data_IF_039736873758
#
_entry.id   IF_039736873758
#
_cell.length_a   1.000
_cell.length_b   1.000
_cell.length_c   1.000
_cell.angle_alpha   90.00
_cell.angle_beta   90.00
_cell.angle_gamma   90.00
#
_symmetry.space_group_name_H-M   'P 1'
#
loop_
_entity.id
_entity.type
_entity.pdbx_description
1 polymer ?
#
# COMPACT_ATOMS: atom_id res chain seq x y z
N UNK A 1 -2.10 -15.36 12.76
CA UNK A 1 -2.18 -16.99 12.40
C UNK A 1 -1.48 -17.19 11.25
N UNK A 2 -0.29 -17.84 10.89
CA UNK A 2 1.03 -18.19 10.17
C UNK A 2 0.79 -19.46 10.04
N UNK A 3 0.28 -19.70 8.21
CA UNK A 3 -0.05 -20.72 7.59
C UNK A 3 1.21 -20.93 6.50
N UNK A 4 1.63 -21.83 6.89
CA UNK A 4 2.59 -22.53 6.10
C UNK A 4 2.07 -23.29 5.32
N UNK A 5 2.25 -23.18 4.03
CA UNK A 5 1.19 -23.98 2.98
C UNK A 5 2.06 -25.25 2.37
N UNK A 6 1.67 -26.39 1.60
CA UNK A 6 0.57 -25.92 0.69
C UNK A 6 -1.02 -25.83 1.01
N UNK A 7 -1.45 -24.47 1.06
CA UNK A 7 -2.84 -24.56 1.07
C UNK A 7 -3.64 -23.70 -0.30
N UNK A 8 -4.93 -24.81 -0.44
CA UNK A 8 -5.58 -24.25 -1.54
C UNK A 8 -6.99 -23.82 -1.03
N UNK A 9 -7.48 -22.48 -1.78
CA UNK A 9 -9.42 -22.31 -1.53
C UNK A 9 -9.59 -22.11 -0.05
N UNK A 10 -8.50 -21.99 0.91
CA UNK A 10 -9.08 -21.61 2.33
C UNK A 10 -9.59 -20.09 2.51
N UNK A 11 -10.83 -20.31 3.12
CA UNK A 11 -11.11 -18.96 3.48
C UNK A 11 -11.23 -18.61 4.76
N UNK A 12 -10.65 -17.78 5.36
CA UNK A 12 -10.62 -16.90 6.78
C UNK A 12 -11.88 -15.90 6.76
N UNK A 13 -12.76 -15.45 7.68
CA UNK A 13 -13.71 -14.75 7.31
C UNK A 13 -14.62 -14.19 8.85
N UNK A 14 -15.10 -12.81 9.00
CA UNK A 14 -15.65 -12.11 10.15
C UNK A 14 -15.04 -12.08 11.38
N UNK A 15 -13.42 -12.57 11.10
CA UNK A 15 -12.66 -12.87 12.46
C UNK A 15 -12.16 -10.97 12.96
N UNK A 16 -11.78 -11.38 14.39
CA UNK A 16 -11.23 -10.17 15.00
C UNK A 16 -9.76 -10.54 15.73
N UNK A 17 -8.79 -10.15 15.37
CA UNK A 17 -7.56 -10.49 15.72
C UNK A 17 -6.50 -8.98 16.26
N UNK A 18 -6.68 -8.62 17.55
CA UNK A 18 -6.26 -7.93 18.54
C UNK A 18 -4.74 -8.11 19.46
N UNK A 19 -4.13 -7.36 19.43
CA UNK A 19 -2.91 -7.31 20.51
C UNK A 19 -1.62 -8.25 20.21
N UNK A 20 -1.69 -8.45 19.02
CA UNK A 20 -0.62 -9.04 18.57
C UNK A 20 0.68 -9.02 18.80
N UNK A 21 1.67 -9.54 19.07
CA UNK A 21 3.05 -9.44 19.32
C UNK A 21 3.87 -9.08 17.70
N UNK A 22 3.15 -10.30 16.60
CA UNK A 22 3.80 -9.79 15.60
C UNK A 22 2.18 -9.78 14.64
N UNK A 23 2.65 -10.38 13.24
CA UNK A 23 1.55 -10.32 12.18
C UNK A 23 -0.10 -10.81 12.50
N UNK A 24 -0.94 -10.19 12.03
CA UNK A 24 -2.37 -10.70 12.00
C UNK A 24 -2.36 -12.10 11.62
N UNK A 25 -2.54 -12.32 10.02
CA UNK A 25 -2.72 -13.28 9.42
C UNK A 25 -1.57 -13.61 8.39
N UNK A 26 -0.83 -14.90 8.39
CA UNK A 26 0.50 -14.52 6.77
C UNK A 26 -0.19 -15.59 6.29
N UNK A 27 -0.32 -15.73 4.98
CA UNK A 27 -0.24 -16.82 3.74
C UNK A 27 1.16 -16.58 3.63
N UNK A 28 2.35 -17.64 4.68
CA UNK A 28 3.24 -18.20 4.21
C UNK A 28 3.47 -19.21 2.79
N UNK A 29 4.51 -19.36 2.43
CA UNK A 29 4.45 -20.63 1.67
C UNK A 29 3.50 -21.29 0.92
N UNK A 30 3.68 -21.42 -0.44
CA UNK A 30 2.16 -21.96 -1.38
C UNK A 30 0.98 -21.83 -0.89
N UNK A 31 0.54 -20.27 -0.52
CA UNK A 31 -1.03 -20.51 -0.35
C UNK A 31 -1.30 -19.94 -1.46
N UNK A 32 -2.27 -20.67 -1.99
CA UNK A 32 -3.31 -20.39 -3.16
C UNK A 32 -4.69 -20.16 -3.37
N UNK A 33 -5.18 -19.05 -4.39
CA UNK A 33 -6.62 -19.58 -4.93
C UNK A 33 -7.46 -19.10 -2.76
N UNK A 34 -6.85 -18.47 -1.90
CA UNK A 34 -7.04 -18.15 -0.27
C UNK A 34 -7.62 -16.68 -0.57
N UNK A 35 -8.21 -16.47 0.64
CA UNK A 35 -9.16 -15.75 0.84
C UNK A 35 -9.20 -15.23 2.44
N UNK A 36 -8.78 -13.81 2.80
CA UNK A 36 -9.32 -13.72 4.03
C UNK A 36 -10.23 -11.82 3.63
N UNK A 37 -11.12 -12.22 4.48
CA UNK A 37 -12.49 -11.35 4.13
C UNK A 37 -13.20 -10.83 4.95
N UNK A 38 -14.13 -9.93 5.47
CA UNK A 38 -15.05 -9.35 6.64
C UNK A 38 -14.24 -9.58 7.92
N UNK A 39 -13.54 -9.11 8.39
CA UNK A 39 -12.10 -9.65 9.05
C UNK A 39 -11.74 -8.13 9.89
N UNK A 40 -11.67 -7.82 11.14
CA UNK A 40 -10.88 -6.72 11.46
C UNK A 40 -9.65 -7.52 12.28
N UNK A 41 -8.46 -6.48 12.35
CA UNK A 41 -7.07 -6.55 12.60
C UNK A 41 -6.93 -4.77 13.60
N UNK A 42 -6.85 -4.87 14.63
CA UNK A 42 -6.29 -3.85 15.60
C UNK A 42 -5.07 -3.98 16.55
N UNK A 43 -4.18 -3.26 16.24
CA UNK A 43 -2.60 -3.24 17.43
C UNK A 43 -1.93 -4.46 17.18
N UNK A 44 -1.67 -4.82 15.63
CA UNK A 44 -0.63 -6.13 15.39
C UNK A 44 0.74 -5.65 15.54
N UNK A 45 1.81 -6.37 15.94
CA UNK A 45 2.57 -5.85 16.58
C UNK A 45 4.09 -5.84 15.16
N UNK A 46 3.42 -6.55 14.18
CA UNK A 46 4.10 -6.73 12.66
C UNK A 46 3.12 -6.59 11.25
N UNK A 47 2.72 -6.96 10.32
CA UNK A 47 2.36 -6.97 9.16
C UNK A 47 0.73 -7.16 9.82
N UNK A 48 -0.52 -6.71 9.74
CA UNK A 48 -1.36 -7.08 10.16
C UNK A 48 -2.45 -8.36 9.67
N UNK A 49 -1.62 -8.15 8.39
CA UNK A 49 -2.39 -9.21 6.89
C UNK A 49 -1.19 -9.20 6.03
N UNK A 50 -0.60 -10.22 5.87
CA UNK A 50 0.87 -10.69 4.44
C UNK A 50 0.66 -11.81 3.82
N UNK A 51 0.89 -11.75 2.81
CA UNK A 51 1.19 -12.64 1.60
C UNK A 51 2.49 -12.87 1.69
N UNK A 52 2.94 -13.94 1.86
CA UNK A 52 4.47 -13.91 1.86
C UNK A 52 4.76 -15.34 1.20
N UNK A 53 5.50 -15.12 -0.39
CA UNK A 53 5.46 -15.93 -1.36
C UNK A 53 6.92 -16.87 -1.33
N UNK A 54 7.05 -17.24 -0.29
CA UNK A 54 8.34 -18.03 0.16
C UNK A 54 8.07 -19.48 -0.52
N UNK A 55 9.06 -19.73 -1.75
CA UNK A 55 8.50 -20.99 -2.58
C UNK A 55 7.57 -20.97 -3.55
N UNK A 56 6.72 -19.92 -3.40
CA UNK A 56 5.47 -19.77 -4.89
C UNK A 56 4.15 -19.79 -3.86
N UNK A 57 3.31 -19.73 -4.61
CA UNK A 57 1.51 -19.34 -4.23
C UNK A 57 1.33 -17.96 -4.60
N UNK A 58 0.13 -17.48 -4.88
CA UNK A 58 -0.39 -16.72 -5.21
C UNK A 58 -1.91 -16.74 -5.56
N UNK A 59 -2.74 -15.84 -6.41
CA UNK A 59 -3.99 -16.20 -6.75
C UNK A 59 -4.91 -15.50 -5.22
N UNK A 60 -4.01 -15.36 -4.18
CA UNK A 60 -5.30 -14.76 -3.03
C UNK A 60 -5.60 -13.65 -2.57
N UNK A 61 -6.66 -12.98 -1.88
CA UNK A 61 -7.48 -12.24 -2.31
C UNK A 61 -7.88 -11.83 -0.80
N UNK A 62 -7.41 -10.77 -0.19
CA UNK A 62 -7.26 -9.86 1.03
C UNK A 62 -8.70 -8.35 0.81
N UNK A 63 -9.96 -9.28 1.21
CA UNK A 63 -10.73 -8.20 0.61
C UNK A 63 -11.87 -7.59 1.95
N UNK A 64 -12.53 -6.85 1.77
CA UNK A 64 -13.33 -6.11 2.85
C UNK A 64 -12.95 -6.38 4.32
N UNK A 65 -11.64 -6.01 4.90
CA UNK A 65 -11.02 -6.12 5.86
C UNK A 65 -11.06 -4.87 6.80
N UNK A 66 -10.90 -4.44 7.77
CA UNK A 66 -10.54 -3.23 8.56
C UNK A 66 -9.25 -3.53 9.58
N UNK A 67 -8.41 -2.52 9.08
CA UNK A 67 -6.89 -2.81 9.84
C UNK A 67 -6.71 -1.32 10.88
N UNK A 68 -6.11 -1.56 11.73
CA UNK A 68 -5.80 -0.21 12.52
C UNK A 68 -4.70 -0.41 13.54
N UNK A 69 -3.98 1.09 13.44
CA UNK A 69 -2.32 0.37 14.46
C UNK A 69 -1.89 -0.73 14.28
N UNK A 70 -1.49 -1.20 13.17
CA UNK A 70 -0.10 -1.82 13.33
C UNK A 70 0.91 -1.52 13.95
N UNK A 71 1.62 -1.48 15.44
CA UNK A 71 2.78 -0.74 15.33
C UNK A 71 3.79 -1.07 14.47
N UNK A 72 3.90 -1.94 13.80
CA UNK A 72 5.42 -1.96 13.40
C UNK A 72 5.00 -2.51 12.33
N UNK A 73 5.64 -2.30 10.91
CA UNK A 73 5.56 -3.00 9.65
C UNK A 73 4.24 -2.40 8.99
N UNK A 74 3.52 -2.74 8.13
CA UNK A 74 2.42 -2.51 7.10
C UNK A 74 1.07 -2.74 7.74
N UNK A 75 -0.12 -2.01 7.23
CA UNK A 75 -1.60 -2.65 7.47
C UNK A 75 -1.77 -3.58 6.46
N UNK A 76 -1.69 -4.13 4.96
CA UNK A 76 -1.31 -5.29 4.22
C UNK A 76 -0.15 -5.32 3.36
N UNK A 77 0.59 -6.59 3.66
CA UNK A 77 1.66 -6.51 2.50
C UNK A 77 1.66 -7.96 2.01
N UNK A 78 2.24 -7.28 0.51
CA UNK A 78 2.32 -8.58 -0.54
C UNK A 78 3.84 -8.68 -0.60
N UNK A 79 4.72 -9.94 0.00
CA UNK A 79 6.16 -9.74 -0.69
C UNK A 79 5.76 -11.16 -1.60
N UNK A 80 6.08 -10.53 -2.96
CA UNK A 80 6.27 -11.48 -4.21
C UNK A 80 4.72 -12.03 -4.60
N UNK A 81 4.58 -13.33 -5.39
CA UNK A 81 3.64 -14.12 -5.50
C UNK A 81 2.87 -13.75 -7.12
N UNK A 82 1.78 -14.44 -7.52
CA UNK A 82 1.11 -14.25 -9.19
C UNK A 82 0.24 -13.81 -8.29
N UNK A 83 -0.65 -12.40 -9.74
CA UNK A 83 -1.71 -12.63 -9.38
C UNK A 83 -2.77 -12.42 -7.94
N UNK A 84 -1.80 -11.78 -6.89
CA UNK A 84 -3.04 -11.10 -5.58
C UNK A 84 -3.73 -10.35 -5.87
N UNK A 85 -4.75 -10.02 -4.77
CA UNK A 85 -5.80 -8.91 -5.07
C UNK A 85 -6.43 -8.85 -3.74
N UNK A 86 -5.96 -7.25 -3.63
CA UNK A 86 -6.16 -6.11 -2.36
C UNK A 86 -7.10 -5.35 -2.69
N UNK A 87 -8.50 -5.43 -2.09
CA UNK A 87 -9.50 -4.73 -2.98
C UNK A 87 -10.67 -4.42 -1.50
N UNK A 88 -11.06 -2.89 -1.33
CA UNK A 88 -12.48 -2.95 -0.53
C UNK A 88 -11.88 -3.22 0.84
N UNK A 89 -10.38 -2.68 1.28
CA UNK A 89 -10.27 -2.58 2.54
C UNK A 89 -10.20 -1.08 3.28
N UNK A 90 -10.15 -1.02 4.17
CA UNK A 90 -10.15 -0.02 5.31
C UNK A 90 -8.79 -0.48 5.89
N UNK A 91 -7.97 0.59 5.77
CA UNK A 91 -6.10 0.69 6.69
C UNK A 91 -5.79 2.03 7.01
N UNK A 92 -5.40 1.83 8.67
CA UNK A 92 -4.83 3.18 8.79
C UNK A 92 -4.23 3.09 10.07
N UNK A 93 -3.69 4.39 10.08
CA UNK A 93 -2.93 4.65 11.51
C UNK A 93 -1.60 4.07 12.21
N UNK A 94 -1.24 3.30 10.97
CA UNK A 94 0.26 2.70 10.44
C UNK A 94 1.45 3.61 11.75
N UNK A 95 2.39 3.13 12.07
CA UNK A 95 3.22 3.66 14.10
C UNK A 95 4.44 3.67 13.40
N UNK A 96 5.27 2.83 12.50
CA UNK A 96 6.42 2.96 12.52
C UNK A 96 7.19 1.92 11.24
N UNK A 97 8.07 2.11 10.73
CA UNK A 97 8.85 0.77 9.67
C UNK A 97 7.77 0.52 8.28
N UNK A 98 6.88 1.68 8.65
CA UNK A 98 5.90 0.73 7.43
C UNK A 98 4.19 1.50 6.72
N UNK A 99 3.74 1.28 5.56
CA UNK A 99 3.17 1.70 5.26
C UNK A 99 1.69 0.76 5.40
N UNK A 100 0.54 1.51 4.25
CA UNK A 100 -0.84 1.46 4.51
C UNK A 100 -0.65 -0.55 3.81
N UNK A 101 -0.54 0.26 2.67
CA UNK A 101 0.03 -1.08 1.31
C UNK A 101 0.85 -1.30 1.40
N UNK A 102 1.82 -2.31 1.43
CA UNK A 102 2.97 -2.70 0.63
C UNK A 102 3.19 -3.99 -0.67
N UNK A 103 3.55 -3.66 -1.13
CA UNK A 103 4.26 -4.65 -2.16
C UNK A 103 5.92 -4.40 -2.35
N UNK A 104 6.02 -5.99 -1.89
CA UNK A 104 7.61 -5.94 -1.86
C UNK A 104 8.17 -7.12 -2.66
N UNK A 105 9.11 -7.17 -3.56
CA UNK A 105 10.00 -7.85 -3.72
C UNK A 105 11.04 -8.11 -3.14
N UNK A 106 10.89 -8.88 -1.82
CA UNK A 106 11.30 -8.72 -0.34
C UNK A 106 11.55 -10.40 0.29
N UNK A 107 12.69 -10.57 1.28
CA UNK A 107 12.79 -11.84 1.16
C UNK A 107 13.39 -12.67 0.73
N UNK A 108 14.57 -13.26 0.88
CA UNK A 108 15.29 -14.16 0.24
C UNK A 108 14.18 -15.25 -0.06
N UNK A 109 14.13 -16.11 -1.11
CA UNK A 109 13.32 -17.20 -1.41
C UNK A 109 12.23 -17.28 -1.89
N UNK A 110 11.44 -15.80 -1.61
CA UNK A 110 10.23 -15.00 -2.39
C UNK A 110 10.18 -15.25 -4.08
N UNK A 111 9.28 -15.83 -4.36
CA UNK A 111 8.99 -15.21 -5.78
C UNK A 111 8.49 -14.29 -6.20
N UNK A 112 9.08 -13.32 -7.29
CA UNK A 112 8.81 -12.07 -7.16
C UNK A 112 7.47 -11.63 -7.95
N UNK A 113 6.96 -10.76 -7.84
CA UNK A 113 5.47 -10.02 -8.16
C UNK A 113 5.79 -10.62 -9.52
N UNK A 114 4.29 -11.05 -10.02
CA UNK A 114 3.92 -11.81 -11.17
C UNK A 114 2.88 -12.18 -11.58
N UNK A 115 2.21 -12.13 -13.08
CA UNK A 115 1.06 -12.02 -13.58
C UNK A 115 0.42 -10.34 -13.32
N UNK A 116 -0.78 -10.06 -12.55
CA UNK A 116 -1.27 -9.26 -12.44
C UNK A 116 -1.86 -8.62 -10.87
N UNK A 117 -1.20 -8.33 -10.02
CA UNK A 117 -1.59 -8.04 -8.54
C UNK A 117 -2.35 -6.74 -8.75
N UNK A 118 -3.51 -6.73 -8.14
CA UNK A 118 -4.60 -5.53 -8.34
C UNK A 118 -4.74 -5.31 -6.84
N UNK A 119 -4.58 -3.47 -6.21
CA UNK A 119 -4.70 -2.79 -5.45
C UNK A 119 -5.91 -2.28 -5.43
N UNK A 120 -7.30 -2.33 -5.31
CA UNK A 120 -8.76 -1.67 -5.65
C UNK A 120 -9.53 -0.89 -4.35
N UNK A 121 -9.96 -0.05 -4.27
CA UNK A 121 -11.24 0.60 -3.91
C UNK A 121 -10.92 0.23 -2.52
N UNK A 122 -9.53 0.39 -2.29
CA UNK A 122 -9.63 0.97 -0.70
C UNK A 122 -9.44 1.66 0.27
N UNK A 123 -9.51 2.25 1.19
CA UNK A 123 -9.23 3.28 1.64
C UNK A 123 -8.20 2.84 2.69
N UNK A 124 -7.17 4.51 2.43
CA UNK A 124 -5.94 4.26 3.19
C UNK A 124 -5.98 5.40 4.11
N UNK A 125 -6.07 5.67 5.58
CA UNK A 125 -6.13 6.67 6.28
C UNK A 125 -4.85 6.87 7.22
N UNK A 126 -4.37 8.43 7.13
CA UNK A 126 -2.89 7.90 8.03
C UNK A 126 -1.82 7.24 8.21
N UNK A 127 -1.96 6.76 6.82
CA UNK A 127 -0.85 5.42 6.66
C UNK A 127 0.61 6.34 6.28
N UNK A 128 1.54 5.46 6.53
CA UNK A 128 2.90 5.74 5.68
C UNK A 128 3.49 6.21 7.71
N UNK A 129 4.22 5.90 7.63
CA UNK A 129 5.27 6.04 9.02
C UNK A 129 6.85 6.64 8.76
N UNK A 130 7.49 7.15 9.39
CA UNK A 130 9.04 7.42 9.89
C UNK A 130 9.64 6.01 9.61
N UNK A 131 10.89 6.26 8.76
CA UNK A 131 11.19 5.09 9.18
C UNK A 131 13.01 5.44 9.70
N UNK A 132 13.41 4.96 10.48
CA UNK A 132 14.90 4.90 11.27
C UNK A 132 15.48 4.09 10.69
N UNK A 133 15.09 2.35 10.43
CA UNK A 133 15.89 1.11 9.87
C UNK A 133 17.12 1.60 8.71
N UNK A 134 18.28 0.94 8.87
CA UNK A 134 19.27 1.21 8.18
C UNK A 134 19.42 2.73 7.78
N UNK A 135 19.43 3.54 8.84
CA UNK A 135 19.88 4.64 8.47
C UNK A 135 18.86 5.89 7.54
N UNK A 136 17.87 5.27 6.70
CA UNK A 136 16.73 6.10 6.21
C UNK A 136 16.61 7.35 7.35
N UNK A 137 16.12 8.30 6.54
CA UNK A 137 15.99 9.49 7.14
C UNK A 137 14.66 10.02 6.39
N UNK A 138 13.51 9.41 6.35
CA UNK A 138 12.51 9.63 5.01
C UNK A 138 11.47 8.57 5.75
N UNK A 139 9.91 8.77 5.58
CA UNK A 139 9.01 8.51 5.31
C UNK A 139 8.79 7.25 4.31
N UNK A 140 7.85 6.39 4.79
CA UNK A 140 7.41 5.22 4.24
C UNK A 140 5.82 5.77 3.31
N UNK A 141 5.89 5.08 2.09
CA UNK A 141 4.43 5.65 1.71
C UNK A 141 2.70 5.08 1.88
N UNK A 142 1.70 5.56 2.28
CA UNK A 142 0.72 5.11 2.40
C UNK A 142 0.48 3.47 1.67
N UNK A 143 0.92 4.17 0.38
CA UNK A 143 1.18 2.73 -0.88
C UNK A 143 1.90 2.62 -1.12
N UNK A 144 3.33 1.71 -0.84
CA UNK A 144 4.95 1.59 -1.44
C UNK A 144 5.66 0.05 -1.90
N UNK A 145 5.68 0.76 -3.01
CA UNK A 145 6.69 -0.84 -4.05
C UNK A 145 7.62 -0.53 -3.53
N UNK A 146 8.45 -1.61 -2.85
CA UNK A 146 10.11 -1.95 -2.56
C UNK A 146 10.59 -3.07 -3.45
N UNK A 147 11.43 -2.88 -4.06
CA UNK A 147 11.87 -4.10 -4.82
C UNK A 147 13.29 -3.92 -4.33
N UNK A 148 13.64 -4.53 -3.29
CA UNK A 148 14.91 -4.74 -2.19
C UNK A 148 15.61 -6.14 -3.33
N UNK A 149 15.08 -6.96 -3.45
CA UNK A 149 15.75 -8.19 -3.64
C UNK A 149 15.81 -8.62 -4.88
N UNK A 150 15.03 -8.40 -5.70
CA UNK A 150 14.52 -8.57 -7.32
C UNK A 150 14.03 -6.94 -8.05
N UNK A 151 14.10 -6.80 -9.24
CA UNK A 151 12.93 -5.93 -9.52
C UNK A 151 11.99 -6.36 -9.60
N UNK A 152 11.21 -5.50 -9.92
CA UNK A 152 9.47 -5.99 -9.89
C UNK A 152 9.13 -4.87 -11.42
N UNK A 153 8.63 -6.46 -12.07
CA UNK A 153 7.81 -6.66 -13.26
C UNK A 153 6.84 -7.06 -13.52
N UNK A 154 6.03 -7.73 -12.97
CA UNK A 154 4.81 -8.31 -12.69
C UNK A 154 3.96 -6.86 -12.73
N UNK A 155 2.75 -6.97 -13.39
CA UNK A 155 1.73 -6.24 -13.40
C UNK A 155 1.45 -5.25 -12.17
N UNK A 156 0.89 -4.38 -11.84
CA UNK A 156 0.22 -3.85 -10.54
C UNK A 156 -0.34 -2.52 -11.19
N UNK A 157 -2.12 -2.83 -10.74
CA UNK A 157 -3.05 -2.13 -11.03
C UNK A 157 -3.46 -1.84 -10.00
N UNK A 158 -3.47 -0.02 -9.74
CA UNK A 158 -3.71 0.37 -8.46
C UNK A 158 -5.02 1.20 -8.98
N UNK A 159 -6.35 0.95 -8.93
CA UNK A 159 -7.83 1.57 -9.05
C UNK A 159 -8.50 2.26 -7.99
N UNK A 160 -9.04 3.25 -8.24
CA UNK A 160 -10.10 3.54 -7.33
C UNK A 160 -10.29 3.52 -6.01
N UNK A 161 -8.80 4.01 -5.48
CA UNK A 161 -8.46 3.94 -3.66
C UNK A 161 -8.32 5.16 -3.77
N UNK A 162 -8.95 5.35 -2.24
CA UNK A 162 -8.76 6.85 -1.76
C UNK A 162 -7.56 6.91 -0.85
N UNK A 163 -6.47 7.52 -0.67
CA UNK A 163 -5.62 7.83 0.47
C UNK A 163 -5.95 9.10 0.89
N UNK A 164 -6.23 9.58 2.23
CA UNK A 164 -6.64 10.30 3.14
C UNK A 164 -5.41 10.28 4.07
N UNK A 165 -4.54 12.07 4.17
CA UNK A 165 -4.27 12.99 4.95
C UNK A 165 -2.94 11.64 5.57
N UNK A 166 -2.19 11.17 4.15
CA UNK A 166 -0.82 10.52 4.44
C UNK A 166 -0.12 11.43 5.63
N UNK A 167 0.59 10.54 6.42
CA UNK A 167 1.36 10.92 7.04
C UNK A 167 2.83 11.39 6.01
N UNK A 168 3.38 11.14 5.17
CA UNK A 168 4.03 11.62 4.08
C UNK A 168 3.12 11.48 3.17
N UNK A 169 3.93 10.70 1.91
CA UNK A 169 3.63 10.92 0.61
C UNK A 169 2.83 9.32 0.58
N UNK A 170 1.27 9.46 -0.08
CA UNK A 170 0.64 8.17 -0.82
C UNK A 170 1.04 7.42 -1.72
N UNK A 171 1.81 7.59 -2.43
CA UNK A 171 2.81 6.46 -3.66
C UNK A 171 4.03 7.01 -3.15
N UNK A 172 4.92 5.85 -3.30
CA UNK A 172 6.67 5.67 -2.82
C UNK A 172 6.51 4.33 -3.62
N UNK A 173 7.58 4.87 -5.02
CA UNK A 173 8.93 3.47 -5.13
C UNK A 173 10.34 3.98 -4.42
N UNK A 174 10.89 2.31 -4.19
CA UNK A 174 12.27 2.46 -3.69
C UNK A 174 12.56 1.16 -3.94
N UNK A 175 14.20 1.45 -3.71
CA UNK A 175 15.42 0.45 -4.10
C UNK A 175 15.35 -0.31 -5.37
N UNK A 176 15.36 -1.35 -6.45
CA UNK A 176 15.85 -1.42 -7.32
C UNK A 176 14.82 -1.15 -8.42
N UNK A 177 14.33 -1.61 -9.98
CA UNK A 177 13.89 -0.94 -10.80
C UNK A 177 12.09 -1.13 -10.50
N UNK A 178 11.13 -0.56 -10.61
CA UNK A 178 9.93 -0.90 -10.39
C UNK A 178 9.29 -0.51 -11.97
N UNK A 179 8.62 -1.48 -12.32
CA UNK A 179 7.89 -1.15 -13.90
C UNK A 179 6.49 -2.04 -14.08
N UNK A 180 5.75 -1.54 -14.60
CA UNK A 180 4.02 -2.09 -14.89
C UNK A 180 3.39 -1.78 -13.72
N UNK A 181 3.46 -0.94 -13.07
CA UNK A 181 2.57 0.06 -12.50
C UNK A 181 1.20 0.77 -12.94
N UNK A 182 0.51 0.85 -12.96
CA UNK A 182 -0.65 1.54 -13.70
C UNK A 182 -1.54 2.29 -12.32
N UNK A 183 -1.32 3.68 -12.13
CA UNK A 183 -2.26 4.06 -11.00
C UNK A 183 -3.57 4.97 -11.73
N UNK A 184 -4.66 4.83 -11.67
CA UNK A 184 -5.98 4.89 -12.24
C UNK A 184 -7.04 5.36 -11.61
N UNK A 185 -7.69 6.48 -11.78
CA UNK A 185 -8.92 6.75 -10.44
C UNK A 185 -8.63 6.64 -9.11
N UNK A 186 -7.45 6.94 -9.15
CA UNK A 186 -7.14 7.17 -7.21
C UNK A 186 -7.62 8.96 -7.03
N UNK A 187 -7.76 8.76 -5.52
CA UNK A 187 -7.90 9.85 -5.04
C UNK A 187 -7.02 10.36 -3.67
N UNK A 188 -6.22 11.34 -3.76
CA UNK A 188 -5.54 11.93 -2.66
C UNK A 188 -5.88 12.90 -2.24
N UNK A 189 -5.96 12.82 -1.18
CA UNK A 189 -7.00 14.15 -0.16
C UNK A 189 -6.10 14.07 1.48
N UNK A 190 -4.73 14.89 1.36
CA UNK A 190 -3.93 15.14 2.28
C UNK A 190 -2.54 14.01 1.78
N UNK A 191 -1.71 15.21 2.16
CA UNK A 191 -0.28 14.29 2.44
C UNK A 191 0.85 15.51 2.86
N UNK A 192 1.29 14.88 4.23
CA UNK A 192 2.36 15.43 4.54
C UNK A 192 3.36 16.01 3.90
N UNK A 193 4.15 15.32 2.95
CA UNK A 193 4.69 15.37 1.81
C UNK A 193 4.90 16.07 0.38
N UNK A 194 4.47 14.90 -0.39
CA UNK A 194 4.03 15.15 -1.70
C UNK A 194 3.45 13.71 -2.07
N UNK A 195 2.63 13.88 -3.14
CA UNK A 195 1.56 12.83 -3.96
C UNK A 195 2.32 11.91 -4.07
N UNK A 196 3.54 11.81 -4.39
CA UNK A 196 4.07 10.38 -4.98
C UNK A 196 5.84 11.26 -4.78
N UNK A 197 6.45 9.88 -4.13
CA UNK A 197 7.53 9.93 -4.07
C UNK A 197 8.95 8.70 -4.83
N UNK A 198 9.54 8.98 -5.56
CA UNK A 198 10.20 8.02 -6.35
C UNK A 198 11.94 7.77 -5.87
N UNK A 199 12.61 7.06 -5.71
CA UNK A 199 13.70 6.95 -5.24
C UNK A 199 14.55 5.42 -6.12
N UNK A 200 13.58 5.28 -7.10
CA UNK A 200 14.43 4.25 -7.86
C UNK A 200 13.92 4.27 -9.26
N UNK A 201 14.92 3.53 -10.20
CA UNK A 201 14.66 3.53 -11.54
C UNK A 201 13.14 2.66 -12.17
N UNK A 202 12.36 3.31 -12.98
CA UNK A 202 11.08 2.44 -13.38
C UNK A 202 10.29 3.36 -14.17
N UNK A 203 9.02 2.76 -14.27
CA UNK A 203 8.29 3.72 -15.10
C UNK A 203 6.43 3.29 -14.36
N UNK A 204 5.98 4.49 -14.30
CA UNK A 204 4.65 4.11 -14.00
C UNK A 204 3.29 5.00 -15.13
N UNK A 205 2.27 4.69 -15.19
CA UNK A 205 1.34 5.14 -16.26
C UNK A 205 0.18 5.72 -14.98
N UNK A 206 -0.09 6.60 -15.62
CA UNK A 206 -1.37 7.55 -14.40
C UNK A 206 -2.12 8.72 -15.49
N UNK A 207 -3.46 7.95 -14.69
CA UNK A 207 -4.74 8.56 -15.40
C UNK A 207 -5.46 8.52 -14.15
N UNK A 208 -6.57 9.76 -14.88
CA UNK A 208 -7.73 9.96 -13.76
C UNK A 208 -7.45 10.13 -12.25
N UNK A 209 -6.21 10.07 -11.98
CA UNK A 209 -5.76 10.62 -10.35
C UNK A 209 -5.65 11.56 -10.10
N UNK A 210 -6.39 12.11 -8.93
CA UNK A 210 -6.54 13.68 -8.68
C UNK A 210 -5.28 13.65 -6.98
N UNK A 211 -4.74 14.42 -6.84
CA UNK A 211 -3.66 14.73 -5.16
C UNK A 211 -4.69 16.30 -5.32
N UNK A 212 -5.02 16.63 -3.84
CA UNK A 212 -5.39 17.79 -3.43
C UNK A 212 -4.61 17.87 -1.85
N UNK A 213 -3.99 18.86 -1.48
CA UNK A 213 -3.90 19.32 0.06
C UNK A 213 -2.71 18.64 0.44
N UNK A 214 -1.96 18.46 -0.49
CA UNK A 214 -0.50 18.29 -0.20
C UNK A 214 0.51 19.32 0.43
N UNK A 215 1.15 18.58 1.27
CA UNK A 215 2.40 19.87 2.32
C UNK A 215 3.54 20.42 1.43
N UNK A 216 3.85 19.78 0.03
CA UNK A 216 4.89 20.20 -0.48
C UNK A 216 4.35 19.89 -1.73
N UNK A 217 4.73 19.55 -2.86
CA UNK A 217 4.59 19.41 -4.31
C UNK A 217 3.79 17.96 -4.90
N UNK A 218 3.68 17.85 -6.24
CA UNK A 218 3.18 16.78 -6.65
C UNK A 218 4.26 15.19 -6.25
N UNK A 219 5.34 15.50 -6.78
CA UNK A 219 6.56 14.36 -7.25
C UNK A 219 7.60 14.90 -6.86
N UNK A 220 8.39 14.13 -5.80
CA UNK A 220 9.62 14.30 -5.31
C UNK A 220 10.39 13.29 -6.02
N UNK A 221 11.37 13.36 -7.27
CA UNK A 221 11.76 12.22 -7.73
C UNK A 221 13.51 12.61 -7.86
N UNK A 222 14.04 11.76 -6.68
CA UNK A 222 15.27 11.50 -6.44
C UNK A 222 16.07 10.45 -8.04
N UNK A 223 15.18 10.42 -9.00
CA UNK A 223 15.67 9.79 -10.32
C UNK A 223 15.33 10.45 -11.65
N UNK A 224 16.59 10.02 -12.38
CA UNK A 224 16.25 10.65 -14.09
C UNK A 224 15.78 9.55 -15.27
N UNK A 225 15.74 8.35 -14.30
CA UNK A 225 15.89 6.85 -15.19
C UNK A 225 14.29 6.16 -14.52
N UNK A 226 13.29 7.30 -13.76
CA UNK A 226 11.58 6.74 -13.84
C UNK A 226 11.22 7.67 -15.24
N UNK A 227 10.14 6.75 -15.61
CA UNK A 227 9.51 7.50 -16.57
C UNK A 227 7.80 7.16 -16.04
N UNK A 228 7.39 9.26 -15.79
CA UNK A 228 6.17 9.01 -15.66
C UNK A 228 5.33 9.12 -17.22
N UNK A 229 4.20 8.44 -16.83
CA UNK A 229 3.07 8.58 -18.24
C UNK A 229 2.34 9.02 -17.75
N UNK A 230 1.59 10.33 -18.02
CA UNK A 230 0.20 10.93 -18.21
C UNK A 230 -0.40 10.71 -19.46
N UNK A 231 -1.39 9.46 -18.90
CA UNK A 231 -2.24 8.56 -19.16
C UNK A 231 -3.93 9.93 -19.11
N UNK A 232 -3.44 10.67 -18.83
CA UNK A 232 -5.18 11.97 -18.75
C UNK A 232 -5.43 12.06 -17.55
N UNK A 233 -6.35 13.15 -17.03
CA UNK A 233 -7.25 13.37 -16.39
C UNK A 233 -6.49 13.44 -14.59
N UNK A 234 -5.31 13.91 -14.86
CA UNK A 234 -4.85 13.69 -13.42
C UNK A 234 -4.37 15.26 -12.59
N UNK A 235 -4.96 16.01 -13.33
CA UNK A 235 -4.72 17.75 -12.88
C UNK A 235 -3.44 17.68 -13.28
N UNK A 236 -2.64 19.28 -12.68
CA UNK A 236 -1.43 19.77 -12.49
C UNK A 236 -0.37 18.77 -11.40
N UNK A 237 -0.64 17.78 -10.40
CA UNK A 237 0.35 17.36 -9.68
C UNK A 237 1.10 16.20 -10.43
N UNK A 238 0.41 15.82 -11.54
CA UNK A 238 1.64 14.58 -12.30
C UNK A 238 2.82 15.58 -13.07
N UNK A 239 2.79 16.85 -13.15
CA UNK A 239 4.10 17.77 -14.13
C UNK A 239 4.91 18.43 -12.90
N UNK A 240 6.08 17.84 -12.86
CA UNK A 240 7.46 18.37 -12.03
C UNK A 240 8.57 17.97 -12.24
N UNK A 241 9.33 19.63 -12.69
CA UNK A 241 10.69 19.11 -12.41
C UNK A 241 11.60 18.49 -11.75
N UNK A 242 11.87 17.09 -11.82
CA UNK A 242 12.78 16.50 -10.37
C UNK A 242 13.52 17.07 -9.66
N UNK A 243 13.43 16.73 -8.20
CA UNK A 243 13.55 17.38 -6.97
C UNK A 243 14.00 16.55 -6.31
N UNK A 244 15.28 16.31 -5.62
CA UNK A 244 15.66 15.64 -4.32
C UNK A 244 16.39 16.67 -3.22
N UNK A 245 15.55 17.05 -2.61
CA UNK A 245 15.62 17.59 -1.73
C UNK A 245 16.61 16.88 -0.45
N UNK A 246 17.96 17.36 -0.33
CA UNK A 246 18.83 17.21 1.52
C UNK A 246 19.18 18.76 2.18
N UNK A 247 18.72 18.81 3.15
CA UNK A 247 17.55 17.33 4.21
C UNK A 247 16.30 17.20 3.44
N UNK A 248 15.83 15.66 3.60
CA UNK A 248 14.23 15.81 3.86
C UNK A 248 13.18 16.05 3.82
N UNK A 249 12.40 16.76 3.35
CA UNK A 249 11.15 17.75 4.03
C UNK A 249 10.57 17.33 5.07
N UNK A 250 10.18 18.07 6.09
CA UNK A 250 9.86 18.17 6.96
C UNK A 250 8.10 18.09 6.63
N UNK A 251 7.26 16.86 7.36
CA UNK A 251 6.00 16.98 6.73
C UNK A 251 5.04 18.24 7.08
N UNK A 252 4.19 18.78 5.88
CA UNK A 252 2.99 19.80 6.67
C UNK A 252 1.96 18.83 6.57
N UNK A 253 1.20 18.93 7.69
CA UNK A 253 -0.04 18.87 7.17
C UNK A 253 -1.40 19.84 7.05
N UNK A 254 -1.97 19.58 6.35
CA UNK A 254 -3.18 20.62 5.93
C UNK A 254 -4.34 19.96 6.22
N UNK A 255 -5.12 20.81 6.64
CA UNK A 255 -5.97 20.46 7.16
C UNK A 255 -7.60 19.80 6.84
N UNK A 256 -7.31 18.36 6.07
CA UNK A 256 -8.41 17.96 5.48
C UNK A 256 -9.44 18.00 5.88
N UNK A 257 -10.88 18.70 5.22
CA UNK A 257 -12.01 18.36 5.58
C UNK A 257 -12.22 16.75 5.44
N UNK A 258 -12.67 16.41 6.87
CA UNK A 258 -13.12 14.98 7.11
C UNK A 258 -14.42 15.19 6.61
N UNK A 259 -15.11 14.69 5.31
CA UNK A 259 -16.26 14.36 5.18
C UNK A 259 -16.98 13.25 6.35
N UNK A 260 -17.72 13.70 6.80
CA UNK A 260 -18.17 12.33 7.83
C UNK A 260 -18.69 11.73 7.10
N UNK A 261 -18.51 9.85 7.09
CA UNK A 261 -18.62 8.98 6.07
C UNK A 261 -20.37 9.33 6.16
N UNK A 262 -21.22 9.56 5.51
CA UNK A 262 -22.11 9.14 5.25
C UNK A 262 -22.64 7.70 6.09
N UNK A 263 -23.57 8.01 6.93
CA UNK A 263 -23.67 6.74 8.00
C UNK A 263 -24.47 5.86 7.15
N UNK A 264 -23.92 4.57 6.52
CA UNK A 264 -24.59 3.78 5.81
C UNK A 264 -26.07 3.29 6.95
N UNK A 265 -27.14 4.15 6.50
CA UNK A 265 -28.44 4.05 7.48
C UNK A 265 -28.69 2.72 7.32
N UNK A 266 -28.80 2.17 8.65
CA UNK A 266 -29.16 0.75 8.72
C UNK A 266 -30.24 0.44 8.06
N UNK A 267 -30.74 -0.53 7.24
CA UNK A 267 -31.49 -1.02 6.33
C UNK A 267 -32.76 -1.55 8.48
N UNK A 268 -33.98 -0.80 8.04
CA UNK A 268 -35.06 -1.68 8.92
C UNK A 268 -34.63 -2.82 8.83
N UNK A 269 -34.73 -3.60 9.53
CA UNK A 269 -35.72 -4.61 10.32
C UNK A 269 -36.55 -5.04 10.63
N UNK A 270 -37.52 -5.47 9.58
CA UNK A 270 -39.12 -5.56 9.41
C UNK A 270 -39.15 -7.31 9.89
N UNK A 271 -39.60 -6.83 11.54
CA UNK A 271 -40.04 -8.24 11.76
C UNK A 271 -41.30 -8.76 10.99
#
# INVERSE_FOLDING_TARGET
MWLDGPFDKLTISNVRIRNQQADGINFHRQVTNSTVTQSFFRNTGDDALAMWNEGGGGFNTFSFNRVEIPVLANGIAIYGGESNVVTDNYVADQQAEGGGVHVGNRFPGSKPISGTTVIARNVIVRAGSQDYYNSWNFGTGALWFYALDAEMTGAINVEDNSFIDSNYEPIHFIGSSVTNVTLNRNQIIGAGTYAMEIRCAGAVTISNTTAIGLGHGGILNCRTDFAITDGGGNGSWTTQPPVCPDPYPTPIYVSVASSEPEQLSAVPTSK
#
